data_IF_429934072138
#
_entry.id   IF_429934072138
#
_cell.length_a   1.000
_cell.length_b   1.000
_cell.length_c   1.000
_cell.angle_alpha   90.00
_cell.angle_beta   90.00
_cell.angle_gamma   90.00
#
_symmetry.space_group_name_H-M   'P 1'
#
loop_
_entity.id
_entity.type
_entity.pdbx_description
1 polymer ?
#
# COMPACT_ATOMS: atom_id res chain seq x y z
N UNK A 1 -7.86 -2.75 -11.75
CA UNK A 1 -7.05 -3.35 -12.14
C UNK A 1 -7.00 -4.97 -11.14
N UNK A 2 -6.84 -5.93 -11.95
CA UNK A 2 -6.93 -7.61 -10.59
C UNK A 2 -5.17 -7.60 -10.80
N UNK A 3 -4.97 -7.06 -9.50
CA UNK A 3 -4.00 -7.54 -8.70
C UNK A 3 -3.33 -9.40 -9.07
N UNK A 4 -2.26 -9.34 -9.25
CA UNK A 4 -1.25 -10.74 -9.53
C UNK A 4 -0.99 -10.48 -7.95
N UNK A 5 -1.47 -11.90 -7.30
CA UNK A 5 -1.02 -12.55 -6.34
C UNK A 5 0.91 -12.76 -6.21
N UNK A 6 1.43 -12.67 -5.06
CA UNK A 6 2.74 -12.89 -4.99
C UNK A 6 2.77 -13.72 -3.72
N UNK A 7 3.39 -14.80 -3.81
CA UNK A 7 3.89 -15.87 -2.93
C UNK A 7 5.02 -14.88 -1.92
N UNK A 8 4.54 -15.24 -0.46
CA UNK A 8 6.03 -14.87 0.26
C UNK A 8 5.86 -15.79 1.65
N UNK A 9 7.14 -15.78 1.54
CA UNK A 9 7.39 -16.88 2.82
C UNK A 9 7.40 -16.07 4.17
N UNK A 10 6.79 -16.21 4.85
CA UNK A 10 6.71 -16.12 6.45
C UNK A 10 7.17 -17.38 7.48
N UNK A 11 7.73 -17.06 8.35
CA UNK A 11 8.29 -18.11 9.74
C UNK A 11 7.20 -18.82 9.77
N UNK A 12 7.97 -19.63 9.89
CA UNK A 12 6.30 -21.14 10.90
C UNK A 12 5.56 -20.42 11.87
N UNK A 13 6.34 -19.90 13.03
CA UNK A 13 5.23 -19.44 14.49
C UNK A 13 4.71 -18.58 13.88
N UNK A 14 4.74 -17.63 13.28
CA UNK A 14 4.03 -16.40 12.60
C UNK A 14 2.91 -17.38 11.87
N UNK A 15 2.75 -18.10 10.80
CA UNK A 15 1.85 -18.57 10.26
C UNK A 15 1.20 -19.40 11.56
N UNK A 16 1.71 -19.97 12.48
CA UNK A 16 0.93 -21.13 13.46
C UNK A 16 0.13 -20.16 14.28
N UNK A 17 0.37 -18.71 14.54
CA UNK A 17 0.23 -17.64 15.24
C UNK A 17 -1.32 -16.93 14.46
N UNK A 18 -1.05 -16.23 13.59
CA UNK A 18 -2.26 -16.27 12.18
C UNK A 18 -3.27 -17.30 12.50
N UNK A 19 -2.93 -18.30 12.01
CA UNK A 19 -4.27 -19.11 11.93
C UNK A 19 -5.11 -19.14 13.26
N UNK A 20 -4.21 -19.86 14.20
CA UNK A 20 -5.33 -19.57 15.36
C UNK A 20 -6.14 -17.95 15.93
N UNK A 21 -5.45 -16.91 15.76
CA UNK A 21 -6.10 -15.79 15.19
C UNK A 21 -7.53 -15.54 14.38
N UNK A 22 -7.48 -16.29 13.24
CA UNK A 22 -8.22 -16.52 12.13
C UNK A 22 -9.06 -17.53 12.18
N UNK A 23 -8.76 -18.12 13.19
CA UNK A 23 -9.68 -19.82 13.91
C UNK A 23 -11.01 -19.37 14.92
N UNK A 24 -10.40 -17.91 15.60
CA UNK A 24 -10.77 -17.83 17.04
C UNK A 24 -11.95 -15.98 15.92
N UNK A 25 -11.26 -15.78 15.15
CA UNK A 25 -11.98 -14.23 14.76
C UNK A 25 -12.93 -14.74 13.18
N UNK A 26 -13.89 -14.67 13.53
CA UNK A 26 -15.03 -15.10 12.13
C UNK A 26 -15.32 -13.96 11.22
N UNK A 27 -14.40 -13.23 11.04
CA UNK A 27 -14.27 -12.21 10.16
C UNK A 27 -13.48 -12.05 9.42
N UNK A 28 -12.62 -13.42 9.13
CA UNK A 28 -11.46 -13.68 8.03
C UNK A 28 -12.32 -15.27 7.54
N UNK A 29 -11.72 -15.63 6.55
CA UNK A 29 -11.97 -16.78 5.76
C UNK A 29 -10.43 -17.79 5.80
N UNK A 30 -9.78 -16.93 5.97
CA UNK A 30 -8.04 -17.56 5.17
C UNK A 30 -7.43 -16.78 5.81
N UNK A 31 -6.13 -17.20 5.94
CA UNK A 31 -5.11 -16.12 6.32
C UNK A 31 -4.27 -15.70 5.64
N UNK A 32 -4.49 -16.08 4.29
CA UNK A 32 -4.30 -14.86 3.49
C UNK A 32 -5.22 -13.60 3.31
N UNK A 33 -6.61 -13.72 3.50
CA UNK A 33 -7.00 -12.44 3.91
C UNK A 33 -6.66 -11.90 5.25
N UNK A 34 -6.34 -11.98 6.56
CA UNK A 34 -5.73 -11.62 6.85
C UNK A 34 -4.64 -11.09 6.93
N UNK A 35 -3.70 -11.75 6.44
CA UNK A 35 -2.38 -11.31 5.72
C UNK A 35 -2.28 -9.90 5.04
N UNK A 36 -3.36 -10.06 4.06
CA UNK A 36 -3.46 -8.80 3.17
C UNK A 36 -4.02 -7.91 3.92
N UNK A 37 -5.36 -8.02 4.55
CA UNK A 37 -5.74 -6.73 5.30
C UNK A 37 -4.26 -6.26 6.24
N UNK A 38 -3.69 -6.81 7.35
CA UNK A 38 -2.97 -6.08 7.99
C UNK A 38 -1.81 -5.78 7.09
N UNK A 39 -1.34 -5.88 6.17
CA UNK A 39 -0.43 -5.96 4.54
C UNK A 39 -0.97 -4.01 4.44
N UNK A 40 -1.93 -4.33 4.08
CA UNK A 40 -2.67 -3.05 3.79
C UNK A 40 -3.20 -1.96 4.82
N UNK A 41 -3.33 -2.51 5.79
CA UNK A 41 -3.68 -1.37 6.79
C UNK A 41 -1.98 -1.16 7.27
N UNK A 42 -0.99 -1.79 7.70
CA UNK A 42 0.22 -1.16 7.70
C UNK A 42 0.71 -0.33 6.74
N UNK A 43 0.57 -0.44 5.20
CA UNK A 43 0.61 -0.08 4.49
C UNK A 43 -0.42 1.26 3.91
N UNK A 44 -1.13 1.10 5.02
CA UNK A 44 -1.88 2.20 4.79
C UNK A 44 -2.13 3.39 5.72
N UNK A 45 -1.11 2.89 7.04
CA UNK A 45 -0.61 4.05 7.70
C UNK A 45 0.82 4.11 7.79
N UNK A 46 1.01 3.54 7.01
CA UNK A 46 2.78 4.01 5.99
C UNK A 46 2.74 4.89 4.98
N UNK A 47 1.57 5.39 3.70
CA UNK A 47 1.27 5.65 2.82
C UNK A 47 1.26 7.22 3.29
N UNK A 48 1.54 7.47 3.91
CA UNK A 48 1.85 8.70 4.15
C UNK A 48 3.33 9.49 4.27
N UNK A 49 4.03 8.15 4.20
CA UNK A 49 5.44 8.30 4.32
C UNK A 49 6.13 7.50 2.76
N UNK A 50 5.48 6.64 2.03
CA UNK A 50 5.91 6.59 1.00
C UNK A 50 4.95 6.45 -0.71
N UNK A 51 3.81 6.53 -0.46
CA UNK A 51 2.91 6.98 -1.71
C UNK A 51 3.05 8.58 -1.66
N UNK A 52 3.45 9.45 -0.37
CA UNK A 52 3.87 10.70 -1.08
C UNK A 52 4.85 11.16 -1.95
N UNK A 53 5.92 9.95 -1.78
CA UNK A 53 7.76 10.33 -2.58
C UNK A 53 7.23 9.78 -4.03
N UNK A 54 6.16 9.40 -4.56
CA UNK A 54 5.48 9.39 -5.94
C UNK A 54 5.34 10.42 -6.66
N UNK A 55 4.51 11.10 -6.87
CA UNK A 55 4.00 12.05 -7.12
C UNK A 55 3.77 13.39 -7.09
N UNK A 56 4.98 13.86 -6.93
CA UNK A 56 5.56 15.47 -7.25
C UNK A 56 7.29 15.17 -7.67
N UNK A 57 7.21 14.32 -8.70
CA UNK A 57 8.35 14.12 -8.96
C UNK A 57 8.93 15.81 -9.41
N UNK A 58 10.01 16.37 -9.76
CA UNK A 58 10.45 17.38 -9.77
C UNK A 58 10.04 18.02 -11.39
N UNK A 59 9.80 17.20 -12.18
CA UNK A 59 9.17 17.18 -13.36
C UNK A 59 7.73 17.83 -13.75
N UNK A 60 6.89 17.48 -12.59
CA UNK A 60 5.40 17.87 -12.26
C UNK A 60 5.24 19.54 -12.36
N UNK A 61 6.76 19.55 -11.34
CA UNK A 61 6.59 21.10 -10.85
C UNK A 61 6.97 22.02 -12.21
N UNK A 62 7.72 21.49 -13.00
CA UNK A 62 8.15 22.44 -14.13
C UNK A 62 7.77 22.01 -15.21
N UNK A 63 6.47 21.15 -15.61
CA UNK A 63 5.39 21.24 -16.44
C UNK A 63 4.40 22.10 -15.84
N UNK A 64 4.23 22.35 -14.60
CA UNK A 64 3.34 23.27 -14.12
C UNK A 64 3.87 24.75 -14.37
N UNK A 65 4.84 25.28 -14.09
CA UNK A 65 5.81 26.23 -14.19
C UNK A 65 5.59 26.96 -15.61
N UNK A 66 5.91 25.99 -16.47
CA UNK A 66 5.82 26.16 -17.97
C UNK A 66 4.51 26.69 -18.54
N UNK A 67 3.43 25.84 -17.57
CA UNK A 67 2.38 26.10 -17.84
C UNK A 67 2.04 27.48 -17.66
N UNK A 68 2.25 27.90 -16.01
CA UNK A 68 1.78 29.41 -15.90
C UNK A 68 2.59 30.52 -16.51
N UNK A 69 3.81 29.82 -17.16
CA UNK A 69 4.31 31.64 -17.77
C UNK A 69 3.98 31.42 -19.14
N UNK A 70 3.28 30.40 -19.71
CA UNK A 70 2.77 30.22 -21.15
C UNK A 70 1.48 30.97 -21.38
N UNK A 71 0.93 30.90 -19.49
CA UNK A 71 -0.53 31.64 -19.09
C UNK A 71 -0.54 33.20 -18.68
N UNK A 72 0.79 33.34 -18.49
CA UNK A 72 1.14 35.22 -18.52
C UNK A 72 1.17 35.11 -16.51
N UNK A 73 0.92 33.71 -16.06
CA UNK A 73 0.65 34.19 -14.10
C UNK A 73 2.38 34.22 -13.29
N UNK A 74 3.21 34.34 -14.19
CA UNK A 74 4.41 34.46 -13.52
C UNK A 74 5.39 35.42 -14.53
#
# INVERSE_FOLDING_TARGET
>A
MVGHLVKVEIPKKLHVQIKSLVKESPEFKNVEEFVTFVLEEVLKEEPEKKEKEKVYSKEEEDEIKDRLRALGYL
#
